data_IF_562289689335
#
_entry.id   IF_562289689335
#
_cell.length_a   1.000
_cell.length_b   1.000
_cell.length_c   1.000
_cell.angle_alpha   90.00
_cell.angle_beta   90.00
_cell.angle_gamma   90.00
#
_symmetry.space_group_name_H-M   'P 1'
#
loop_
_entity.id
_entity.type
_entity.pdbx_description
1 polymer ?
#
# COMPACT_ATOMS: atom_id res chain seq x y z
N UNK A 1 4.73 -3.71 45.82
CA UNK A 1 5.94 -4.11 46.92
C UNK A 1 7.17 -4.67 46.40
N UNK A 2 8.30 -3.83 46.72
CA UNK A 2 9.83 -3.89 46.24
C UNK A 2 10.23 -5.01 46.23
N UNK A 3 10.94 -5.41 45.39
CA UNK A 3 11.84 -6.38 45.13
C UNK A 3 12.78 -7.10 46.12
N UNK A 4 13.30 -7.38 46.74
CA UNK A 4 14.66 -7.38 47.91
C UNK A 4 15.30 -8.46 46.67
N UNK A 5 17.06 -7.63 47.06
CA UNK A 5 18.25 -7.85 46.75
C UNK A 5 18.97 -9.21 47.23
N UNK A 6 18.76 -9.84 46.62
CA UNK A 6 19.92 -10.99 46.29
C UNK A 6 19.55 -12.20 46.53
N UNK A 7 19.67 -12.70 44.63
CA UNK A 7 19.78 -14.05 44.10
C UNK A 7 21.41 -14.93 44.67
N UNK A 8 21.09 -16.38 45.58
CA UNK A 8 22.34 -17.27 45.08
C UNK A 8 21.37 -18.08 44.67
N UNK A 9 22.60 -18.54 43.15
CA UNK A 9 22.65 -19.70 42.49
C UNK A 9 21.14 -20.31 42.58
N UNK A 10 20.87 -20.04 40.83
CA UNK A 10 19.67 -20.68 39.90
C UNK A 10 20.76 -22.16 39.91
N UNK A 11 20.26 -23.26 40.33
CA UNK A 11 20.75 -24.81 39.50
C UNK A 11 19.26 -25.49 38.89
N UNK A 12 19.33 -25.55 37.28
CA UNK A 12 18.18 -26.14 36.84
C UNK A 12 18.41 -27.92 36.24
N UNK A 13 17.08 -28.44 36.89
CA UNK A 13 16.86 -29.62 36.84
C UNK A 13 15.42 -29.17 36.19
N UNK A 14 15.71 -30.07 34.66
CA UNK A 14 14.60 -29.93 33.49
C UNK A 14 13.55 -28.59 33.17
N UNK A 15 13.58 -28.66 31.82
CA UNK A 15 12.86 -27.38 31.25
C UNK A 15 11.22 -26.92 31.87
N UNK A 16 11.07 -27.67 32.51
CA UNK A 16 9.53 -27.17 32.74
C UNK A 16 8.93 -26.85 34.23
N UNK A 17 9.80 -26.81 35.16
CA UNK A 17 9.51 -26.90 36.33
C UNK A 17 11.16 -25.85 37.24
N UNK A 18 9.94 -24.65 37.78
CA UNK A 18 11.54 -23.94 38.18
C UNK A 18 10.75 -23.96 39.30
N UNK A 19 12.26 -24.48 40.38
CA UNK A 19 12.13 -24.72 41.73
C UNK A 19 13.28 -23.57 42.92
N UNK A 20 12.32 -22.99 43.49
CA UNK A 20 13.06 -21.81 44.44
C UNK A 20 13.20 -22.48 45.40
N UNK A 21 14.07 -21.63 46.49
CA UNK A 21 14.38 -22.41 47.31
C UNK A 21 14.46 -21.42 48.63
N UNK A 22 13.40 -20.65 49.59
CA UNK A 22 13.94 -19.74 50.33
C UNK A 22 13.54 -20.32 51.39
N UNK A 23 14.69 -19.62 52.78
CA UNK A 23 14.18 -20.28 54.04
C UNK A 23 14.02 -21.56 54.39
N UNK A 24 14.66 -22.24 53.76
CA UNK A 24 14.36 -23.49 54.04
C UNK A 24 12.66 -24.63 53.44
N UNK A 25 12.12 -23.75 53.06
CA UNK A 25 10.92 -24.31 52.39
C UNK A 25 10.82 -24.72 50.67
N UNK A 26 10.85 -25.73 49.97
CA UNK A 26 10.57 -25.77 49.00
C UNK A 26 9.60 -25.49 48.00
N UNK A 27 9.46 -24.63 47.31
CA UNK A 27 8.10 -24.23 46.28
C UNK A 27 7.90 -24.82 44.86
N UNK A 28 7.58 -25.29 44.45
CA UNK A 28 7.01 -25.67 43.73
C UNK A 28 5.95 -24.36 42.32
N UNK A 29 6.65 -23.84 41.74
CA UNK A 29 5.60 -23.29 40.58
C UNK A 29 5.44 -24.03 39.63
N UNK A 30 4.37 -24.73 39.07
CA UNK A 30 4.39 -24.95 37.73
C UNK A 30 3.22 -24.10 36.72
N UNK A 31 4.59 -23.69 35.67
CA UNK A 31 4.40 -22.68 34.68
C UNK A 31 3.16 -23.32 34.00
N UNK A 32 1.73 -22.37 33.94
CA UNK A 32 0.52 -22.81 33.02
C UNK A 32 1.09 -22.10 31.91
N UNK A 33 1.50 -22.47 30.85
CA UNK A 33 1.81 -22.05 29.59
C UNK A 33 0.30 -20.65 29.10
N UNK A 34 0.71 -19.53 28.95
CA UNK A 34 -0.41 -18.86 28.47
C UNK A 34 0.01 -18.56 26.90
N UNK A 35 -0.98 -19.49 25.94
CA UNK A 35 -0.35 -19.46 24.50
C UNK A 35 -0.46 -17.61 23.91
N UNK A 36 0.53 -17.22 23.77
CA UNK A 36 0.18 -15.99 23.21
C UNK A 36 -0.86 -15.97 21.63
N UNK A 37 -1.69 -14.96 22.17
CA UNK A 37 -3.29 -14.65 21.18
C UNK A 37 -2.37 -13.49 20.37
N UNK A 38 -1.53 -14.31 19.10
CA UNK A 38 -1.05 -13.43 18.58
C UNK A 38 -2.35 -12.68 17.38
N UNK A 39 -3.06 -11.63 17.82
CA UNK A 39 -3.60 -10.94 16.77
C UNK A 39 -3.22 -10.27 15.98
N UNK A 40 -3.51 -10.25 14.55
CA UNK A 40 -2.98 -9.67 13.50
C UNK A 40 -2.57 -8.54 13.32
N UNK A 41 -1.95 -8.47 13.46
CA UNK A 41 -0.88 -6.76 13.54
C UNK A 41 -1.78 -6.67 11.81
N UNK A 42 -2.24 -5.62 11.82
CA UNK A 42 -2.82 -5.19 10.34
C UNK A 42 -1.56 -3.91 10.15
N UNK A 43 -0.61 -4.40 9.31
CA UNK A 43 0.33 -2.85 9.17
C UNK A 43 -0.46 -2.74 7.53
N UNK A 44 -0.19 -1.38 7.78
CA UNK A 44 -0.19 -0.85 6.45
C UNK A 44 0.47 -1.13 5.44
N UNK A 45 0.07 -1.53 4.39
CA UNK A 45 0.60 -1.95 2.96
C UNK A 45 1.46 -0.99 2.16
N UNK A 46 0.53 0.41 2.40
CA UNK A 46 0.44 1.56 1.18
C UNK A 46 2.52 2.22 1.48
N UNK A 47 2.72 2.19 0.76
CA UNK A 47 4.13 3.11 0.33
C UNK A 47 3.62 4.65 0.65
N UNK A 48 2.92 4.43 -0.42
CA UNK A 48 2.59 6.14 -0.44
C UNK A 48 1.12 6.50 -0.27
N UNK A 49 0.71 7.85 0.21
CA UNK A 49 -0.69 8.15 0.30
C UNK A 49 -1.59 8.14 -0.70
N UNK A 50 -3.00 8.04 -0.92
CA UNK A 50 -3.64 8.53 -2.08
C UNK A 50 -4.49 9.36 -2.21
N UNK A 51 -4.25 10.73 -2.98
CA UNK A 51 -5.43 11.69 -3.32
C UNK A 51 -6.42 11.09 -4.35
N UNK A 52 -7.48 11.34 -3.61
CA UNK A 52 -8.66 10.97 -4.70
C UNK A 52 -8.95 12.33 -5.64
N UNK A 53 -8.37 12.01 -7.19
CA UNK A 53 -8.55 12.97 -7.77
C UNK A 53 -9.02 12.27 -9.46
N UNK A 54 -10.11 12.96 -10.05
CA UNK A 54 -10.64 13.16 -11.22
C UNK A 54 -10.13 13.74 -12.33
N UNK A 55 -8.92 13.33 -12.79
CA UNK A 55 -8.74 14.21 -14.17
C UNK A 55 -8.92 13.41 -15.14
N UNK A 56 -8.83 13.81 -16.20
CA UNK A 56 -9.35 13.30 -18.01
C UNK A 56 -7.61 12.87 -17.93
N UNK A 57 -7.73 11.80 -18.78
CA UNK A 57 -6.29 11.05 -18.93
C UNK A 57 -6.36 10.91 -20.35
N UNK A 58 -5.62 10.70 -21.12
CA UNK A 58 -5.47 10.30 -22.65
C UNK A 58 -4.30 9.48 -22.39
N UNK A 59 -4.50 7.98 -23.02
CA UNK A 59 -3.72 6.62 -23.09
C UNK A 59 -3.32 6.24 -24.76
N UNK A 60 -2.16 5.40 -24.74
CA UNK A 60 -2.13 4.75 -26.04
C UNK A 60 -1.37 3.25 -25.46
N UNK A 61 -1.78 2.60 -26.39
CA UNK A 61 -1.63 0.81 -26.20
C UNK A 61 0.13 1.13 -27.30
N UNK A 62 0.86 0.21 -26.96
CA UNK A 62 2.27 -0.24 -27.54
C UNK A 62 1.67 -0.61 -28.73
N UNK A 63 0.45 -1.50 -29.48
CA UNK A 63 -0.07 -1.83 -30.56
C UNK A 63 -0.81 -0.62 -31.28
N UNK A 64 -1.46 0.15 -30.78
CA UNK A 64 -2.22 1.20 -31.19
C UNK A 64 -2.08 2.71 -31.71
N UNK A 65 -1.91 3.03 -32.57
CA UNK A 65 -1.26 4.66 -32.93
C UNK A 65 -2.67 5.08 -32.56
N UNK A 66 -3.49 4.89 -32.38
CA UNK A 66 -5.42 5.62 -31.92
C UNK A 66 -4.66 5.91 -30.11
N UNK A 67 -5.29 6.85 -29.58
CA UNK A 67 -5.77 7.26 -28.52
C UNK A 67 -6.82 7.09 -28.08
N UNK A 68 -6.87 6.94 -26.85
CA UNK A 68 -8.09 6.66 -26.08
C UNK A 68 -8.21 7.63 -24.82
N UNK A 69 -9.41 7.81 -24.16
CA UNK A 69 -9.57 8.56 -23.15
C UNK A 69 -9.73 8.03 -21.86
N UNK A 70 -9.75 8.88 -20.77
CA UNK A 70 -10.32 8.24 -19.63
C UNK A 70 -10.27 9.19 -18.16
N UNK A 71 -10.60 8.38 -17.29
CA UNK A 71 -10.40 9.43 -16.00
C UNK A 71 -9.56 8.58 -14.71
N UNK A 72 -8.75 9.20 -14.04
CA UNK A 72 -8.34 9.17 -12.79
C UNK A 72 -9.11 8.91 -12.21
N UNK A 73 -9.35 8.48 -10.75
CA UNK A 73 -9.87 8.39 -9.63
C UNK A 73 -8.98 8.78 -8.37
N UNK A 74 -7.76 8.33 -8.27
CA UNK A 74 -7.09 8.42 -7.38
C UNK A 74 -5.26 8.72 -8.17
N UNK A 75 -4.70 9.32 -7.65
CA UNK A 75 -3.14 9.27 -7.56
C UNK A 75 -2.37 9.01 -6.30
N UNK A 76 -1.10 8.70 -6.43
CA UNK A 76 0.14 8.49 -5.46
C UNK A 76 1.41 8.58 -6.57
N UNK A 77 2.48 8.64 -5.47
CA UNK A 77 3.72 9.18 -6.04
C UNK A 77 4.42 7.59 -7.13
N UNK A 78 3.57 6.34 -6.34
CA UNK A 78 3.43 5.27 -7.21
C UNK A 78 3.06 4.75 -8.20
N UNK A 79 1.84 5.19 -8.17
CA UNK A 79 0.73 4.87 -9.83
C UNK A 79 -0.68 5.61 -9.37
N UNK A 80 -1.64 5.49 -10.47
CA UNK A 80 -2.93 5.65 -10.54
C UNK A 80 -4.26 4.93 -10.16
N UNK A 81 -5.34 5.65 -9.83
CA UNK A 81 -6.31 4.67 -10.34
C UNK A 81 -7.05 4.95 -11.45
N UNK A 82 -7.63 4.22 -12.16
CA UNK A 82 -7.80 4.94 -13.58
C UNK A 82 -9.09 3.86 -14.30
N UNK A 83 -10.20 4.74 -14.45
CA UNK A 83 -11.49 3.95 -14.88
C UNK A 83 -11.44 4.48 -16.74
N UNK A 84 -11.42 3.20 -17.21
CA UNK A 84 -11.20 2.59 -18.64
C UNK A 84 -12.64 2.54 -19.37
N UNK A 85 -12.77 3.14 -20.52
CA UNK A 85 -14.06 3.09 -21.42
C UNK A 85 -14.03 1.47 -22.18
N UNK A 86 -12.67 0.86 -22.21
CA UNK A 86 -12.32 -0.48 -22.76
C UNK A 86 -11.43 -1.64 -21.75
N UNK A 87 -11.85 -2.85 -22.05
CA UNK A 87 -10.70 -3.67 -21.33
C UNK A 87 -9.33 -3.78 -21.85
N UNK A 88 -8.98 -3.65 -20.72
CA UNK A 88 -6.99 -3.76 -20.64
C UNK A 88 -6.77 -4.90 -19.89
N UNK A 89 -5.53 -5.61 -20.11
CA UNK A 89 -4.40 -6.66 -19.95
C UNK A 89 -3.78 -6.06 -18.55
N UNK A 90 -3.63 -7.08 -17.57
CA UNK A 90 -2.90 -7.25 -16.32
C UNK A 90 -1.16 -7.52 -16.87
N UNK A 91 -0.39 -6.47 -16.53
CA UNK A 91 1.05 -6.40 -17.44
C UNK A 91 1.26 -5.38 -18.49
N UNK A 92 0.01 -5.11 -19.13
CA UNK A 92 0.35 -4.20 -20.03
C UNK A 92 0.70 -2.75 -19.91
N UNK A 93 1.62 -2.45 -20.83
CA UNK A 93 2.50 -0.98 -20.73
C UNK A 93 1.51 -0.37 -21.46
N UNK A 94 1.17 0.85 -21.23
CA UNK A 94 0.82 1.78 -21.84
C UNK A 94 1.45 3.36 -21.25
N UNK A 95 1.40 4.23 -22.35
CA UNK A 95 1.75 5.44 -22.68
C UNK A 95 0.54 6.44 -21.83
N UNK A 96 0.75 6.92 -20.82
CA UNK A 96 -0.50 7.97 -20.07
C UNK A 96 -0.01 9.26 -20.32
N UNK A 97 -1.34 10.04 -20.92
CA UNK A 97 -1.19 11.77 -20.57
C UNK A 97 -2.33 12.21 -19.43
N UNK A 98 -1.59 12.41 -18.40
CA UNK A 98 -2.58 13.34 -17.28
C UNK A 98 -2.80 14.85 -17.46
N UNK A 99 -4.16 15.44 -17.48
CA UNK A 99 -4.15 17.05 -17.86
C UNK A 99 -4.71 17.27 -16.12
N UNK A 100 -4.06 18.41 -15.86
CA UNK A 100 -4.72 18.96 -15.00
C UNK A 100 -4.30 20.79 -15.00
N UNK A 101 -5.24 21.41 -14.80
CA UNK A 101 -5.66 22.93 -14.70
C UNK A 101 -4.27 23.58 -12.98
N UNK A 102 -3.88 24.54 -13.41
CA UNK A 102 -2.99 25.12 -12.34
C UNK A 102 -3.38 26.74 -12.26
N UNK A 103 -2.37 27.30 -11.73
CA UNK A 103 -2.87 29.38 -11.19
C UNK A 103 -1.75 29.60 -13.12
N UNK A 104 -0.69 28.65 -13.26
CA UNK A 104 0.47 28.98 -14.47
C UNK A 104 -0.69 27.85 -15.70
N UNK A 105 -1.72 27.58 -15.73
CA UNK A 105 -2.40 27.06 -17.07
C UNK A 105 -2.85 25.58 -17.08
N UNK A 106 -3.52 25.10 -18.04
CA UNK A 106 -3.39 23.59 -18.03
C UNK A 106 -1.87 22.65 -18.46
N UNK A 107 -1.54 21.83 -17.69
CA UNK A 107 -0.25 21.13 -16.93
C UNK A 107 -0.80 20.13 -18.01
N UNK A 108 0.24 19.27 -18.31
CA UNK A 108 0.29 17.78 -18.69
C UNK A 108 1.25 17.16 -18.18
N UNK A 109 1.26 15.80 -17.44
CA UNK A 109 2.25 14.89 -17.29
C UNK A 109 2.38 13.59 -18.19
N UNK A 110 3.02 13.20 -18.64
CA UNK A 110 3.48 12.28 -19.41
C UNK A 110 3.77 11.04 -18.86
N UNK A 111 3.69 9.85 -18.91
CA UNK A 111 4.39 8.43 -17.80
C UNK A 111 4.09 7.26 -18.46
N UNK A 112 4.80 6.23 -18.48
CA UNK A 112 4.50 4.76 -19.22
C UNK A 112 4.14 4.10 -17.61
N UNK A 113 3.08 3.62 -18.13
CA UNK A 113 2.63 2.68 -16.66
C UNK A 113 2.13 1.22 -17.11
N UNK A 114 2.32 0.14 -16.26
CA UNK A 114 2.13 -0.82 -15.98
C UNK A 114 0.45 -1.15 -15.27
N UNK A 115 -0.34 -1.85 -16.16
CA UNK A 115 -1.96 -2.15 -15.17
C UNK A 115 -1.57 -3.14 -14.30
N UNK A 116 -1.71 -3.21 -13.05
CA UNK A 116 -1.40 -4.48 -12.31
C UNK A 116 -2.58 -5.02 -11.60
N UNK A 117 -4.00 -4.43 -11.64
CA UNK A 117 -4.93 -5.43 -11.46
C UNK A 117 -5.82 -4.54 -12.08
N UNK A 118 -7.21 -5.14 -12.65
CA UNK A 118 -8.36 -4.49 -12.66
C UNK A 118 -9.72 -5.33 -11.99
N UNK A 119 -10.61 -4.24 -11.61
CA UNK A 119 -11.75 -4.79 -11.36
C UNK A 119 -12.45 -5.51 -12.36
N UNK A 120 -12.73 -6.93 -12.54
CA UNK A 120 -13.25 -7.39 -13.17
C UNK A 120 -15.09 -7.37 -12.79
N UNK A 121 -15.81 -7.25 -11.54
CA UNK A 121 -16.76 -7.31 -11.05
C UNK A 121 -17.25 -5.87 -11.07
N UNK A 122 -17.69 -5.88 -12.44
CA UNK A 122 -18.63 -4.85 -12.92
C UNK A 122 -20.07 -5.10 -12.66
N UNK A 123 -20.82 -3.70 -11.80
CA UNK A 123 -22.60 -3.82 -11.70
C UNK A 123 -22.71 -4.38 -13.27
N UNK A 124 -23.76 -4.29 -13.05
CA UNK A 124 -25.22 -4.55 -14.58
C UNK A 124 -25.04 -3.29 -15.28
N UNK A 125 -24.31 -3.05 -16.30
CA UNK A 125 -25.00 -1.61 -16.86
C UNK A 125 -23.20 -1.18 -16.47
N UNK A 126 -22.71 -1.32 -15.85
CA UNK A 126 -20.89 -0.94 -15.78
C UNK A 126 -20.17 -0.96 -16.71
N UNK A 127 -20.01 0.32 -17.73
CA UNK A 127 -19.11 -0.10 -18.90
C UNK A 127 -17.53 0.24 -18.56
N UNK A 128 -17.82 0.68 -17.51
CA UNK A 128 -16.10 1.42 -17.31
C UNK A 128 -15.52 0.00 -16.60
N UNK A 129 -13.87 -0.16 -16.52
CA UNK A 129 -12.88 -1.08 -15.87
C UNK A 129 -12.61 -0.24 -14.70
N UNK A 130 -12.57 0.04 -13.67
CA UNK A 130 -11.54 0.25 -12.66
C UNK A 130 -10.65 -0.92 -12.59
N UNK A 131 -9.23 0.58 -12.75
CA UNK A 131 -8.10 -0.13 -12.90
C UNK A 131 -7.33 0.32 -12.20
N UNK A 132 -5.72 -0.52 -11.61
CA UNK A 132 -4.70 0.61 -10.55
C UNK A 132 -3.60 -0.21 -11.55
N UNK A 133 -2.50 1.24 -11.80
CA UNK A 133 -1.71 1.21 -12.54
C UNK A 133 -0.38 1.83 -11.62
N UNK A 134 0.77 1.30 -12.70
CA UNK A 134 2.27 1.19 -11.39
C UNK A 134 2.57 2.58 -12.38
N UNK A 135 3.03 3.42 -11.87
CA UNK A 135 3.99 4.62 -13.06
C UNK A 135 5.79 3.28 -13.47
N UNK A 136 6.15 2.56 -14.59
CA UNK A 136 7.27 2.38 -14.84
C UNK A 136 8.26 3.50 -15.16
N UNK A 137 7.91 4.57 -16.16
CA UNK A 137 8.59 5.72 -16.46
C UNK A 137 7.51 6.92 -15.61
N UNK A 138 8.42 8.10 -15.63
CA UNK A 138 7.94 9.48 -15.26
C UNK A 138 9.25 10.09 -15.14
N UNK A 139 9.01 11.20 -15.97
CA UNK A 139 10.26 11.86 -15.81
C UNK A 139 10.76 12.89 -14.05
N UNK A 140 11.60 13.25 -13.51
CA UNK A 140 11.79 13.94 -12.57
C UNK A 140 10.87 15.31 -12.07
N UNK A 141 10.48 16.47 -13.63
CA UNK A 141 10.23 17.13 -13.47
C UNK A 141 8.51 16.85 -13.66
N UNK A 142 7.92 15.46 -14.46
CA UNK A 142 6.39 15.22 -13.90
C UNK A 142 6.27 14.77 -13.10
N UNK A 143 7.13 13.92 -12.02
CA UNK A 143 6.93 13.67 -10.93
C UNK A 143 6.84 14.71 -9.65
N UNK A 144 7.65 15.81 -9.80
CA UNK A 144 7.52 17.30 -9.14
C UNK A 144 6.51 17.80 -9.33
N UNK A 145 5.75 18.16 -10.61
CA UNK A 145 4.22 18.87 -10.95
C UNK A 145 3.10 17.52 -10.35
N UNK A 146 3.26 16.08 -10.27
CA UNK A 146 2.61 15.48 -9.91
C UNK A 146 2.68 16.06 -8.33
N UNK A 147 3.66 15.94 -7.02
CA UNK A 147 3.09 16.32 -5.75
C UNK A 147 3.13 17.24 -5.62
N UNK A 148 3.35 18.33 -6.86
CA UNK A 148 2.68 20.01 -6.25
C UNK A 148 1.40 20.10 -6.45
N UNK A 149 0.93 19.27 -7.29
CA UNK A 149 -0.24 19.73 -7.60
C UNK A 149 -1.46 18.69 -6.17
N UNK A 150 -0.87 17.64 -6.59
CA UNK A 150 -1.46 16.47 -4.68
C UNK A 150 -1.70 16.89 -3.58
N UNK A 151 -0.39 18.14 -3.12
CA UNK A 151 -0.22 18.75 -2.42
C UNK A 151 -1.29 19.98 -1.84
N UNK A 152 -2.35 19.89 -2.69
CA UNK A 152 -3.27 20.71 -2.67
C UNK A 152 -4.55 20.46 -2.12
N UNK A 153 -4.71 19.00 -1.90
CA UNK A 153 -5.19 18.33 -1.00
C UNK A 153 -4.56 17.73 -0.36
N UNK A 154 -3.95 17.90 0.68
CA UNK A 154 -2.94 17.68 1.87
C UNK A 154 -3.85 18.95 2.61
#
# INVERSE_FOLDING_TARGET
>A
MTLPKKFSSLCTIKPDTVTIFYEGLLMKIEQKEVKPRYGIANFERRTYRRFPMHLPIEYYRANSPANRTGHSLDASEGGLQILFPEQVEVGQNLSVKLYFSSESGLNTIEMVVEVVWINTQLAEGEKHYRTGVRFTSISPENMTKLKEFSAVFL
#
